data_IF_626087196165
#
_entry.id   IF_626087196165
#
_cell.length_a   1.000
_cell.length_b   1.000
_cell.length_c   1.000
_cell.angle_alpha   90.00
_cell.angle_beta   90.00
_cell.angle_gamma   90.00
#
_symmetry.space_group_name_H-M   'P 1'
#
loop_
_entity.id
_entity.type
_entity.pdbx_description
1 polymer ?
#
# COMPACT_ATOMS: atom_id res chain seq x y z
N UNK A 1 -2.01 -39.54 -31.90
CA UNK A 1 -2.85 -40.02 -30.72
C UNK A 1 -3.45 -40.98 -30.35
N UNK A 2 -3.40 -41.18 -29.06
CA UNK A 2 -4.69 -40.76 -28.31
C UNK A 2 -4.56 -40.15 -27.36
N UNK A 3 -5.68 -39.29 -27.04
CA UNK A 3 -6.24 -38.18 -26.56
C UNK A 3 -6.62 -38.87 -24.49
N UNK A 4 -6.08 -37.54 -23.67
CA UNK A 4 -6.60 -37.89 -22.20
C UNK A 4 -5.66 -38.66 -21.09
N UNK A 5 -5.32 -37.64 -20.42
CA UNK A 5 -4.94 -37.79 -19.06
C UNK A 5 -4.49 -36.45 -18.65
N UNK A 6 -4.93 -35.46 -18.34
CA UNK A 6 -4.62 -34.30 -17.69
C UNK A 6 -4.31 -34.88 -16.07
N UNK A 7 -3.54 -34.33 -15.68
CA UNK A 7 -3.07 -34.50 -14.27
C UNK A 7 -4.35 -33.51 -13.06
N UNK A 8 -4.95 -34.61 -12.54
CA UNK A 8 -5.42 -33.78 -11.49
C UNK A 8 -4.80 -33.19 -10.42
N UNK A 9 -4.32 -31.84 -11.02
CA UNK A 9 -4.38 -30.86 -9.89
C UNK A 9 -5.49 -30.30 -8.79
N UNK A 10 -5.49 -31.47 -7.94
CA UNK A 10 -6.42 -31.63 -6.91
C UNK A 10 -6.25 -30.37 -5.56
N UNK A 11 -6.82 -29.17 -5.74
CA UNK A 11 -6.61 -28.20 -4.67
C UNK A 11 -5.49 -28.18 -3.68
N UNK A 12 -4.71 -28.18 -3.39
CA UNK A 12 -3.93 -28.13 -2.22
C UNK A 12 -4.04 -26.37 -1.77
N UNK A 13 -4.50 -26.43 -0.46
CA UNK A 13 -5.00 -24.95 0.02
C UNK A 13 -4.04 -23.69 -0.32
N UNK A 14 -3.96 -22.69 -1.45
CA UNK A 14 -3.16 -21.87 -1.85
C UNK A 14 -3.59 -20.89 -0.55
N UNK A 15 -3.18 -20.94 0.43
CA UNK A 15 -2.89 -19.54 1.22
C UNK A 15 -1.91 -18.82 0.34
N UNK A 16 -3.28 -17.71 0.21
CA UNK A 16 -2.85 -16.48 -0.54
C UNK A 16 -1.55 -15.60 -0.53
N UNK A 17 -0.66 -15.46 -1.81
CA UNK A 17 0.62 -15.07 -0.87
C UNK A 17 0.42 -13.39 -0.62
N UNK A 18 -0.57 -13.10 -0.89
CA UNK A 18 -0.88 -11.51 0.18
C UNK A 18 -0.43 -10.90 1.04
N UNK A 19 -1.39 -11.88 1.86
CA UNK A 19 -1.83 -11.61 3.31
C UNK A 19 0.18 -11.77 4.46
N UNK A 20 0.13 -13.00 4.00
CA UNK A 20 1.53 -13.40 4.56
C UNK A 20 2.93 -12.88 4.09
N UNK A 21 2.84 -12.34 2.79
CA UNK A 21 3.97 -11.73 2.11
C UNK A 21 4.28 -9.86 2.81
N UNK A 22 2.69 -9.38 3.47
CA UNK A 22 2.46 -8.26 3.74
C UNK A 22 2.54 -8.27 5.07
N UNK A 23 2.42 -9.41 6.17
CA UNK A 23 3.01 -9.48 7.51
C UNK A 23 4.57 -9.84 7.21
N UNK A 24 5.28 -10.37 6.53
CA UNK A 24 6.59 -10.82 6.71
C UNK A 24 7.42 -9.41 6.56
N UNK A 25 7.04 -8.42 5.22
CA UNK A 25 7.77 -7.30 4.70
C UNK A 25 6.82 -6.33 5.44
N UNK A 26 5.96 -6.19 5.56
CA UNK A 26 5.47 -4.84 6.51
C UNK A 26 5.30 -4.93 7.89
N UNK A 27 5.14 -5.84 8.98
CA UNK A 27 4.90 -6.17 10.31
C UNK A 27 6.79 -6.55 11.01
N UNK A 28 6.60 -7.85 10.17
CA UNK A 28 8.04 -8.59 10.73
C UNK A 28 9.16 -7.82 10.49
N UNK A 29 9.23 -7.01 9.20
CA UNK A 29 10.52 -6.21 9.04
C UNK A 29 10.53 -5.01 9.66
N UNK A 30 9.41 -4.49 10.35
CA UNK A 30 9.33 -3.41 11.89
C UNK A 30 9.33 -3.93 12.86
N UNK A 31 9.83 -5.25 12.98
CA UNK A 31 9.39 -5.82 14.00
C UNK A 31 7.82 -5.95 14.94
N UNK A 32 7.21 -5.93 14.55
CA UNK A 32 5.28 -6.00 14.54
C UNK A 32 5.09 -7.13 14.51
N UNK A 33 4.19 -7.99 14.78
CA UNK A 33 3.40 -9.17 15.08
C UNK A 33 1.81 -8.37 15.19
N UNK A 34 0.95 -9.35 14.67
CA UNK A 34 -0.66 -9.00 14.76
C UNK A 34 -0.90 -9.05 16.26
N UNK A 35 -0.25 -10.04 16.96
CA UNK A 35 -0.55 -9.99 18.56
C UNK A 35 0.08 -8.70 19.53
N UNK A 36 1.17 -8.19 19.03
CA UNK A 36 1.37 -6.98 19.35
C UNK A 36 0.32 -5.67 18.96
N UNK A 37 -0.04 -5.73 18.07
CA UNK A 37 -1.04 -4.84 17.53
C UNK A 37 -2.50 -4.97 18.20
N UNK A 38 -2.76 -6.11 18.52
CA UNK A 38 -4.25 -6.75 19.45
C UNK A 38 -3.53 -5.71 20.94
N UNK A 39 -2.35 -6.40 21.06
CA UNK A 39 -2.03 -6.11 22.82
C UNK A 39 -2.19 -4.01 22.46
N UNK A 40 -1.79 -3.72 21.39
CA UNK A 40 -1.63 -2.05 21.48
C UNK A 40 -3.61 -1.56 21.56
N UNK A 41 -4.41 -2.70 20.54
CA UNK A 41 -5.85 -2.12 20.60
C UNK A 41 -6.25 -2.37 22.36
N UNK A 42 -5.96 -3.25 22.66
CA UNK A 42 -6.15 -3.46 24.52
C UNK A 42 -5.90 -2.49 25.11
N UNK A 43 -4.49 -1.56 24.73
CA UNK A 43 -4.26 -0.35 25.78
C UNK A 43 -6.10 0.82 25.17
N UNK A 44 -6.48 0.35 23.85
CA UNK A 44 -7.63 1.60 23.78
C UNK A 44 -8.57 1.15 24.45
N UNK A 45 -8.84 -0.10 24.36
CA UNK A 45 -10.28 -1.23 25.22
C UNK A 45 -10.29 -0.73 26.71
N UNK A 46 -9.28 -0.48 27.24
CA UNK A 46 -8.94 -0.33 28.89
C UNK A 46 -10.12 1.39 29.23
N UNK A 47 -10.60 1.99 27.90
CA UNK A 47 -11.76 3.03 27.93
C UNK A 47 -13.06 2.53 27.54
N UNK A 48 -13.99 3.14 27.53
CA UNK A 48 -15.38 2.80 26.58
C UNK A 48 -15.36 3.59 25.61
N UNK A 49 -14.97 2.44 24.67
CA UNK A 49 -14.51 3.09 23.00
C UNK A 49 -14.90 1.59 22.21
N UNK A 50 -16.51 2.13 21.57
CA UNK A 50 -16.90 1.28 20.98
C UNK A 50 -16.53 0.53 19.50
N UNK A 51 -15.20 1.05 18.60
CA UNK A 51 -14.17 0.49 17.98
C UNK A 51 -13.18 1.01 17.77
N UNK A 52 -12.02 0.35 17.55
CA UNK A 52 -10.58 0.80 17.25
C UNK A 52 -10.26 0.10 16.01
N UNK A 53 -9.23 0.82 15.04
CA UNK A 53 -8.51 0.10 13.73
C UNK A 53 -6.93 0.54 14.43
N UNK A 54 -5.90 -0.42 14.10
CA UNK A 54 -4.49 0.28 13.18
C UNK A 54 -4.53 0.09 11.79
N UNK A 55 -3.85 1.10 11.44
CA UNK A 55 -3.46 1.21 10.17
C UNK A 55 -2.39 1.24 9.49
N UNK A 56 -1.58 0.50 9.23
CA UNK A 56 -0.01 0.04 9.07
C UNK A 56 -0.05 0.19 7.35
N UNK A 57 1.23 1.47 7.07
CA UNK A 57 1.41 1.27 5.51
C UNK A 57 2.75 1.52 5.48
N UNK A 58 2.93 0.61 4.33
CA UNK A 58 4.63 0.90 3.40
C UNK A 58 4.23 1.37 2.11
N UNK A 59 4.79 2.28 2.21
CA UNK A 59 4.75 2.92 0.33
C UNK A 59 6.37 3.17 0.20
N UNK A 60 6.76 2.41 -1.53
CA UNK A 60 8.23 2.71 -1.84
C UNK A 60 7.56 3.05 -3.39
N UNK A 61 8.16 4.37 -3.40
CA UNK A 61 8.06 4.94 -5.24
C UNK A 61 9.25 5.01 -5.55
N UNK A 62 9.43 4.99 -6.79
CA UNK A 62 10.79 5.58 -7.60
C UNK A 62 10.17 5.91 -9.15
N UNK A 63 11.47 6.83 -9.24
CA UNK A 63 10.80 7.27 -10.24
C UNK A 63 12.27 7.98 -11.37
N UNK A 64 12.12 7.74 -13.10
CA UNK A 64 13.41 8.15 -13.57
C UNK A 64 13.03 8.72 -14.61
N UNK A 65 13.87 10.10 -14.95
CA UNK A 65 13.67 10.60 -16.11
C UNK A 65 14.72 10.84 -16.83
N UNK A 66 14.14 10.67 -17.89
CA UNK A 66 15.11 10.69 -19.52
C UNK A 66 14.83 12.45 -20.33
N UNK A 67 15.76 12.76 -20.32
CA UNK A 67 15.93 14.12 -21.58
C UNK A 67 16.99 14.36 -22.14
N UNK A 68 17.56 14.39 -23.35
CA UNK A 68 18.50 14.73 -24.21
C UNK A 68 19.12 13.22 -24.74
N UNK A 69 18.49 12.03 -24.23
CA UNK A 69 19.62 11.13 -24.70
C UNK A 69 19.96 10.61 -23.23
N UNK A 70 19.91 11.28 -21.91
CA UNK A 70 20.56 10.51 -21.13
C UNK A 70 19.40 10.89 -19.64
N UNK A 71 19.60 9.79 -18.99
CA UNK A 71 18.45 9.46 -17.76
C UNK A 71 18.99 10.44 -16.84
N UNK A 72 18.55 11.77 -17.07
CA UNK A 72 18.80 13.06 -15.89
C UNK A 72 19.01 12.60 -14.31
N UNK A 73 17.74 12.40 -13.98
CA UNK A 73 17.35 11.76 -12.54
C UNK A 73 16.91 10.53 -12.27
N UNK A 74 17.13 9.93 -11.17
CA UNK A 74 16.58 8.91 -10.57
C UNK A 74 16.24 9.08 -9.03
N UNK A 75 15.21 8.94 -8.84
CA UNK A 75 14.83 9.09 -7.11
C UNK A 75 14.06 7.59 -6.54
N UNK A 76 14.47 7.20 -5.52
CA UNK A 76 13.97 6.30 -4.84
C UNK A 76 13.41 6.98 -3.17
N UNK A 77 12.06 6.20 -3.05
CA UNK A 77 11.52 7.21 -1.70
C UNK A 77 10.60 5.13 -0.94
N UNK A 78 11.22 5.66 -0.04
CA UNK A 78 10.34 4.77 1.03
C UNK A 78 9.94 5.77 2.23
N UNK A 79 8.39 5.56 2.02
CA UNK A 79 7.43 6.15 3.72
C UNK A 79 7.22 4.98 4.37
N UNK A 80 6.57 4.98 5.13
CA UNK A 80 6.42 3.92 6.23
C UNK A 80 5.25 4.54 7.70
N UNK A 81 4.21 4.59 7.76
CA UNK A 81 3.42 4.64 8.83
C UNK A 81 2.57 4.61 10.04
N UNK A 82 1.79 5.01 10.71
CA UNK A 82 1.00 3.93 11.63
C UNK A 82 -0.44 5.26 11.65
N UNK A 83 -1.67 4.71 11.86
CA UNK A 83 -2.49 5.45 11.77
C UNK A 83 -3.70 4.26 13.01
N UNK A 84 -4.01 5.38 13.57
CA UNK A 84 -4.64 4.65 14.47
C UNK A 84 -6.30 5.47 14.70
N UNK A 85 -7.20 4.52 15.01
CA UNK A 85 -8.84 5.35 15.14
C UNK A 85 -9.71 4.53 16.06
N UNK A 86 -10.06 5.49 17.24
CA UNK A 86 -11.09 4.80 18.08
C UNK A 86 -12.30 5.63 17.89
N UNK A 87 -13.16 5.32 18.08
CA UNK A 87 -14.99 5.38 18.05
C UNK A 87 -15.47 5.28 19.49
N UNK A 88 -16.28 6.27 19.72
CA UNK A 88 -16.92 6.18 21.06
C UNK A 88 -18.81 7.02 20.75
N UNK A 89 -19.54 6.57 20.79
CA UNK A 89 -20.53 7.31 20.33
C UNK A 89 -20.66 7.63 19.38
N UNK A 90 -21.02 9.05 18.76
CA UNK A 90 -20.82 9.63 17.74
C UNK A 90 -19.27 10.08 17.05
N UNK A 91 -18.44 10.36 18.50
CA UNK A 91 -17.05 10.87 18.29
C UNK A 91 -16.02 9.99 17.73
N UNK A 92 -15.22 10.19 17.13
CA UNK A 92 -14.11 9.76 16.39
C UNK A 92 -13.06 10.19 17.13
N UNK A 93 -11.72 9.72 16.94
CA UNK A 93 -10.34 10.17 17.48
C UNK A 93 -9.17 9.56 16.63
N UNK A 94 -8.12 10.24 16.13
CA UNK A 94 -7.38 9.65 15.09
C UNK A 94 -6.31 10.32 15.75
N UNK A 95 -5.15 9.00 15.68
CA UNK A 95 -3.49 9.58 15.63
C UNK A 95 -2.97 8.98 14.94
N UNK A 96 -1.28 9.52 14.52
CA UNK A 96 -1.25 9.10 13.13
C UNK A 96 0.68 9.49 13.78
N UNK A 97 1.66 8.00 13.11
CA UNK A 97 3.19 8.38 13.21
C UNK A 97 3.81 8.06 11.93
N UNK A 98 4.51 8.84 11.79
CA UNK A 98 5.61 8.23 10.73
C UNK A 98 6.59 7.46 10.58
N UNK A 99 6.49 6.63 12.16
CA UNK A 99 7.93 5.85 12.60
C UNK A 99 6.47 4.50 12.77
N UNK A 100 6.74 3.34 12.22
CA UNK A 100 6.17 1.64 12.07
C UNK A 100 6.90 1.21 13.01
N UNK A 101 6.67 1.48 14.32
CA UNK A 101 7.00 0.88 15.39
C UNK A 101 6.32 0.45 16.52
N UNK A 102 6.33 -0.61 17.57
CA UNK A 102 5.11 -0.87 18.73
C UNK A 102 5.14 0.84 19.75
N UNK A 103 6.83 1.51 19.90
CA UNK A 103 6.41 2.77 20.87
C UNK A 103 5.44 3.90 20.28
N UNK A 104 5.49 3.86 18.65
CA UNK A 104 4.57 5.07 18.43
C UNK A 104 2.53 4.11 17.99
N UNK A 105 2.94 3.15 17.79
CA UNK A 105 1.88 2.45 17.66
C UNK A 105 1.00 2.91 18.93
N UNK A 106 1.81 2.52 20.37
CA UNK A 106 1.50 2.83 21.63
C UNK A 106 1.30 3.93 22.01
N UNK A 107 1.97 5.05 21.64
CA UNK A 107 1.69 5.99 21.88
C UNK A 107 0.46 6.87 21.45
N UNK A 108 0.20 6.16 19.70
CA UNK A 108 -1.01 6.76 19.15
C UNK A 108 -2.34 6.34 19.79
N UNK A 109 -2.27 4.77 20.27
CA UNK A 109 -3.16 3.61 21.07
C UNK A 109 -3.70 4.80 22.53
N UNK A 110 -2.36 5.75 23.20
CA UNK A 110 -3.04 5.75 24.52
C UNK A 110 -3.66 7.69 24.40
N UNK A 111 -3.20 8.05 22.98
CA UNK A 111 -3.74 9.50 22.74
C UNK A 111 -5.14 9.59 22.44
N UNK A 112 -5.61 8.60 21.50
CA UNK A 112 -7.11 7.85 21.39
C UNK A 112 -7.86 8.06 21.95
N UNK A 113 -7.61 6.70 23.03
CA UNK A 113 -8.08 6.17 23.75
C UNK A 113 -9.27 7.34 25.15
N UNK A 114 -8.42 8.29 24.92
CA UNK A 114 -8.91 9.49 25.61
C UNK A 114 -10.33 9.86 25.09
N UNK A 115 -10.67 9.69 24.22
CA UNK A 115 -12.05 10.03 23.37
C UNK A 115 -13.31 9.56 24.64
N UNK A 116 -12.81 7.86 25.23
CA UNK A 116 -13.76 7.21 25.98
C UNK A 116 -13.72 7.94 27.41
N UNK A 117 -14.65 7.56 28.53
CA UNK A 117 -14.69 7.20 29.68
C UNK A 117 -13.35 6.17 29.75
N UNK A 118 -12.87 6.31 31.53
CA UNK A 118 -11.91 5.37 32.22
C UNK A 118 -13.11 4.29 32.69
N UNK A 119 -12.35 2.98 32.32
CA UNK A 119 -13.51 1.58 33.02
C UNK A 119 -13.80 0.72 32.04
N UNK A 120 -13.33 0.88 30.55
CA UNK A 120 -13.62 0.07 29.57
C UNK A 120 -12.84 -1.65 29.78
N UNK A 121 -13.66 -2.56 29.36
CA UNK A 121 -13.44 -3.89 29.33
C UNK A 121 -13.69 -4.39 28.28
N UNK A 122 -12.31 -4.35 27.07
CA UNK A 122 -12.69 -4.64 26.18
C UNK A 122 -11.27 -5.36 25.76
N UNK A 123 -11.75 -7.05 25.43
CA UNK A 123 -10.88 -7.93 24.67
C UNK A 123 -10.73 -7.38 23.11
N UNK A 124 -9.62 -7.27 22.80
CA UNK A 124 -9.40 -7.04 21.36
C UNK A 124 -9.48 -8.56 20.96
N UNK A 125 -10.14 -8.94 19.85
CA UNK A 125 -10.23 -10.18 19.26
C UNK A 125 -9.18 -10.08 17.86
N UNK A 126 -8.31 -10.92 18.16
CA UNK A 126 -7.49 -11.62 17.22
C UNK A 126 -7.97 -11.08 15.66
N UNK A 127 -7.36 -10.23 14.80
CA UNK A 127 -8.13 -10.33 13.41
C UNK A 127 -8.04 -11.70 12.73
N UNK A 128 -9.36 -11.63 12.49
CA UNK A 128 -9.54 -13.33 11.40
C UNK A 128 -9.68 -12.37 10.30
N UNK A 129 -8.52 -13.65 9.12
CA UNK A 129 -8.46 -13.64 7.93
C UNK A 129 -9.55 -13.39 7.25
N UNK A 130 -9.66 -12.44 6.27
CA UNK A 130 -10.77 -12.21 5.75
C UNK A 130 -10.46 -12.43 3.97
N UNK A 131 -11.04 -13.27 3.01
CA UNK A 131 -10.37 -13.45 2.02
C UNK A 131 -10.98 -12.59 0.90
N UNK A 132 -10.89 -11.36 0.28
CA UNK A 132 -11.10 -10.67 -0.78
C UNK A 132 -10.28 -11.12 -2.27
N UNK A 133 -11.22 -11.16 -3.20
CA UNK A 133 -10.98 -11.34 -4.46
C UNK A 133 -9.85 -10.61 -4.87
N UNK A 134 -8.63 -10.76 -4.98
CA UNK A 134 -7.71 -9.97 -5.24
C UNK A 134 -7.94 -9.20 -6.79
N UNK A 135 -7.64 -7.74 -7.06
CA UNK A 135 -7.78 -6.94 -7.39
C UNK A 135 -6.17 -6.47 -8.84
N UNK A 136 -5.15 -6.99 -8.26
CA UNK A 136 -4.03 -6.76 -8.47
C UNK A 136 -3.04 -8.12 -7.54
N UNK A 137 -1.95 -7.98 -8.76
CA UNK A 137 -0.63 -9.08 -8.81
C UNK A 137 0.06 -8.39 -7.52
N UNK A 138 0.49 -9.36 -6.46
CA UNK A 138 1.13 -8.79 -5.39
C UNK A 138 2.75 -8.85 -5.78
N UNK A 139 3.53 -8.55 -6.82
CA UNK A 139 4.24 -8.93 -7.28
C UNK A 139 4.89 -6.69 -6.73
N UNK A 140 6.15 -7.19 -6.70
CA UNK A 140 6.90 -5.53 -6.33
C UNK A 140 6.98 -5.20 -7.87
N UNK A 141 6.62 -4.29 -8.70
CA UNK A 141 6.70 -3.92 -9.96
C UNK A 141 7.81 -2.62 -9.86
N UNK A 142 8.91 -2.33 -8.44
CA UNK A 142 10.21 -1.62 -9.26
C UNK A 142 11.36 -2.96 -8.87
N UNK A 143 11.18 -3.83 -8.27
CA UNK A 143 11.94 -5.14 -8.49
C UNK A 143 11.84 -5.47 -9.42
N UNK A 144 10.97 -5.73 -10.38
CA UNK A 144 10.31 -6.44 -11.36
C UNK A 144 11.62 -5.96 -12.70
N UNK A 145 11.82 -4.76 -12.44
CA UNK A 145 13.66 -4.22 -13.73
C UNK A 145 14.48 -4.02 -12.68
N UNK A 146 15.79 -4.43 -13.05
CA UNK A 146 16.61 -3.73 -12.80
C UNK A 146 17.20 -2.28 -13.26
N UNK A 147 18.26 -1.52 -12.91
CA UNK A 147 18.14 -0.17 -13.03
C UNK A 147 18.84 -0.39 -14.38
N UNK A 148 19.60 -1.32 -15.10
CA UNK A 148 20.19 -0.78 -16.38
C UNK A 148 18.61 -1.20 -17.51
N UNK A 149 18.28 -2.21 -17.11
CA UNK A 149 16.84 -2.36 -17.93
C UNK A 149 15.64 -1.54 -17.77
N UNK A 150 15.56 -0.14 -16.82
CA UNK A 150 14.67 0.68 -16.98
C UNK A 150 15.40 1.95 -17.93
N UNK A 151 16.82 1.92 -17.53
CA UNK A 151 17.21 2.54 -18.24
C UNK A 151 17.46 2.54 -19.65
N UNK A 152 17.49 1.32 -20.04
CA UNK A 152 17.60 0.52 -21.58
C UNK A 152 16.04 0.86 -21.77
N UNK A 153 15.19 0.63 -21.14
CA UNK A 153 13.26 0.93 -21.42
C UNK A 153 13.69 2.79 -21.85
N UNK A 154 13.91 3.63 -21.09
CA UNK A 154 13.85 4.90 -21.38
C UNK A 154 14.01 5.46 -23.19
N UNK A 155 15.60 4.69 -22.62
CA UNK A 155 16.58 5.24 -23.98
C UNK A 155 15.62 4.67 -25.60
N UNK A 156 14.82 3.08 -25.13
CA UNK A 156 14.21 2.59 -26.22
C UNK A 156 13.18 3.57 -26.39
N UNK A 157 12.70 3.89 -25.52
CA UNK A 157 11.18 5.01 -25.58
C UNK A 157 11.54 6.28 -26.86
N UNK A 158 12.69 7.03 -26.11
CA UNK A 158 13.38 8.10 -27.49
C UNK A 158 13.67 7.18 -28.51
N UNK A 159 14.15 6.39 -28.69
CA UNK A 159 14.82 5.72 -30.12
C UNK A 159 13.71 5.70 -31.29
N UNK A 160 12.29 5.05 -30.29
CA UNK A 160 10.91 4.86 -31.64
C UNK A 160 10.39 6.28 -31.47
N UNK A 161 10.37 7.42 -30.08
CA UNK A 161 10.28 8.36 -30.61
C UNK A 161 10.66 9.05 -31.90
N UNK A 162 11.89 9.23 -31.76
CA UNK A 162 12.68 10.29 -33.02
C UNK A 162 12.59 9.03 -34.32
N UNK A 163 12.51 7.75 -34.20
CA UNK A 163 12.26 6.98 -35.51
C UNK A 163 10.65 7.76 -35.90
N UNK A 164 9.76 7.65 -35.75
CA UNK A 164 8.72 7.92 -35.83
C UNK A 164 7.99 9.37 -36.46
N UNK A 165 8.77 10.22 -35.65
CA UNK A 165 9.15 11.53 -37.15
C UNK A 165 10.18 12.39 -36.82
N UNK A 166 10.86 13.03 -37.93
CA UNK A 166 12.68 13.28 -38.09
C UNK A 166 12.13 14.77 -37.23
N UNK A 167 11.44 15.22 -37.21
CA UNK A 167 11.02 16.97 -36.76
C UNK A 167 10.92 16.81 -35.10
N UNK A 168 10.85 15.59 -34.42
CA UNK A 168 11.03 15.43 -32.66
C UNK A 168 12.54 15.51 -32.74
N UNK A 169 12.94 16.90 -32.27
CA UNK A 169 14.66 16.96 -31.79
C UNK A 169 14.84 16.45 -30.41
N UNK A 170 13.86 16.48 -29.40
CA UNK A 170 13.99 16.61 -28.00
C UNK A 170 12.76 15.45 -27.54
N UNK A 171 13.35 14.66 -26.58
CA UNK A 171 12.44 13.49 -25.91
C UNK A 171 12.67 13.80 -24.43
N UNK A 172 11.26 13.56 -23.92
CA UNK A 172 11.46 13.50 -22.56
C UNK A 172 10.70 12.52 -21.72
N UNK A 173 10.83 11.43 -21.60
CA UNK A 173 10.36 10.58 -20.74
C UNK A 173 10.60 10.19 -19.47
N UNK A 174 9.67 9.73 -19.06
CA UNK A 174 9.59 9.45 -17.24
C UNK A 174 9.31 7.80 -17.15
N UNK A 175 9.48 7.06 -16.41
CA UNK A 175 9.43 6.02 -15.42
C UNK A 175 8.82 6.02 -14.26
N UNK A 176 7.58 5.99 -13.78
CA UNK A 176 7.38 5.76 -12.61
C UNK A 176 6.83 4.32 -11.72
N UNK A 177 7.30 3.79 -10.75
CA UNK A 177 6.65 2.94 -10.06
C UNK A 177 6.49 3.20 -8.61
N UNK A 178 5.59 2.51 -8.17
CA UNK A 178 4.51 2.67 -6.72
C UNK A 178 4.30 1.36 -5.79
N UNK A 179 4.93 1.13 -5.02
CA UNK A 179 4.59 -0.26 -4.71
C UNK A 179 4.15 -0.06 -2.60
N UNK A 180 2.83 -0.18 -2.54
CA UNK A 180 1.91 -0.01 -1.52
C UNK A 180 1.66 -1.38 -0.60
N UNK A 181 2.04 -1.08 0.61
CA UNK A 181 1.50 -2.64 1.40
C UNK A 181 1.01 -1.28 2.73
N UNK A 182 -0.45 -2.51 2.71
CA UNK A 182 -1.11 -1.92 4.08
C UNK A 182 -1.53 -3.08 4.87
N UNK A 183 -1.54 -3.33 6.13
CA UNK A 183 -1.98 -4.12 7.03
C UNK A 183 -3.21 -3.17 8.24
N UNK A 184 -4.50 -3.75 8.29
CA UNK A 184 -5.38 -3.14 8.76
C UNK A 184 -5.78 -4.24 10.08
N UNK A 185 -5.32 -4.01 11.68
CA UNK A 185 -5.80 -4.34 12.60
C UNK A 185 -7.15 -3.55 13.37
N UNK A 186 -8.28 -4.58 12.85
CA UNK A 186 -9.27 -4.08 13.57
C UNK A 186 -9.33 -4.53 15.39
N UNK A 187 -10.12 -4.02 15.98
CA UNK A 187 -10.95 -4.40 17.53
C UNK A 187 -11.86 -5.46 17.04
N UNK A 188 -12.92 -5.41 16.37
CA UNK A 188 -14.11 -6.22 16.26
C UNK A 188 -14.92 -4.40 16.72
N UNK A 189 -16.11 -4.77 15.78
CA UNK A 189 -17.06 -3.83 16.77
C UNK A 189 -18.07 -4.46 17.65
N UNK A 190 -17.63 -3.33 19.09
CA UNK A 190 -18.84 -3.86 19.95
C UNK A 190 -20.13 -3.64 19.70
N UNK A 191 -20.73 -4.18 19.26
CA UNK A 191 -22.16 -3.64 19.20
C UNK A 191 -22.67 -3.71 19.92
N UNK A 192 -23.35 -2.30 20.54
CA UNK A 192 -24.57 -2.60 21.70
C UNK A 192 -25.82 -2.05 20.87
N UNK A 193 -25.70 -2.06 19.33
CA UNK A 193 -27.32 -2.45 18.19
C UNK A 193 -26.94 -2.90 17.51
N UNK A 194 -27.91 -3.61 17.21
CA UNK A 194 -28.37 -4.67 16.13
C UNK A 194 -28.28 -3.78 14.40
N UNK A 195 -27.70 -3.42 14.04
CA UNK A 195 -27.84 -2.89 12.65
C UNK A 195 -26.36 -2.79 12.02
N UNK A 196 -25.51 -3.51 11.63
CA UNK A 196 -24.55 -2.86 11.26
C UNK A 196 -24.41 -1.81 10.22
N UNK A 197 -23.58 -0.58 9.86
CA UNK A 197 -23.48 0.39 8.70
C UNK A 197 -22.96 -0.40 7.73
N UNK A 198 -23.38 -0.22 6.58
CA UNK A 198 -23.52 -0.49 5.12
C UNK A 198 -21.71 0.26 5.24
N UNK A 199 -21.14 -0.80 4.49
CA UNK A 199 -19.37 -0.60 4.32
C UNK A 199 -18.70 -1.30 5.29
N UNK A 200 -18.96 -2.69 4.93
CA UNK A 200 -17.39 -2.88 6.16
C UNK A 200 -16.34 -2.89 4.97
N UNK A 201 -15.05 -2.69 6.08
CA UNK A 201 -13.61 -2.17 5.77
C UNK A 201 -13.29 -3.07 5.39
N UNK A 202 -13.11 -3.32 3.39
CA UNK A 202 -12.31 -3.98 2.81
C UNK A 202 -11.16 -4.33 3.46
N UNK A 203 -10.49 -5.34 4.02
CA UNK A 203 -9.28 -5.41 4.95
C UNK A 203 -7.94 -5.81 4.15
N UNK A 204 -7.66 -5.47 3.42
CA UNK A 204 -6.46 -5.54 2.43
C UNK A 204 -6.57 -5.21 1.40
N UNK A 205 -5.87 -3.79 1.05
CA UNK A 205 -6.14 -3.22 -0.44
C UNK A 205 -4.42 -2.46 -1.07
N UNK A 206 -4.23 -3.22 -2.03
CA UNK A 206 -2.68 -2.85 -2.69
C UNK A 206 -3.86 -2.53 -4.07
N UNK A 207 -2.84 -1.21 -3.83
CA UNK A 207 -2.87 0.26 -4.68
C UNK A 207 -1.31 0.20 -5.61
N UNK A 208 -1.74 0.26 -6.58
CA UNK A 208 -0.66 0.61 -7.80
C UNK A 208 -0.99 1.74 -8.47
N UNK A 209 -0.70 3.49 -8.30
CA UNK A 209 -0.96 4.28 -8.44
C UNK A 209 -0.10 5.03 -9.34
N UNK A 210 -0.36 4.84 -10.93
CA UNK A 210 0.57 5.78 -11.58
C UNK A 210 -0.12 6.92 -11.92
N UNK A 211 0.73 8.44 -11.51
CA UNK A 211 0.77 9.42 -11.87
C UNK A 211 1.19 9.91 -13.18
N UNK A 212 0.25 10.06 -13.80
CA UNK A 212 0.62 11.49 -15.05
C UNK A 212 1.11 12.35 -14.97
N UNK A 213 2.75 13.21 -15.56
CA UNK A 213 2.72 14.10 -15.50
C UNK A 213 2.14 14.96 -16.73
N UNK A 214 1.53 16.43 -16.11
CA UNK A 214 0.65 17.06 -16.58
C UNK A 214 1.61 17.79 -18.05
N UNK A 215 1.18 17.62 -19.22
CA UNK A 215 1.26 18.03 -20.45
C UNK A 215 1.11 19.72 -20.42
N UNK A 216 2.60 20.60 -20.49
CA UNK A 216 2.64 21.79 -20.94
C UNK A 216 3.45 22.11 -22.60
N UNK A 217 2.95 23.25 -23.40
CA UNK A 217 3.55 23.62 -24.71
C UNK A 217 4.47 24.80 -24.07
N UNK A 218 5.59 24.49 -24.48
CA UNK A 218 6.47 25.69 -24.33
C UNK A 218 7.20 25.89 -25.88
N UNK A 219 6.80 27.05 -26.55
CA UNK A 219 7.95 27.81 -27.56
C UNK A 219 8.20 26.52 -28.92
N UNK A 220 7.68 26.45 -30.02
CA UNK A 220 8.68 26.24 -31.12
C UNK A 220 9.17 24.68 -32.18
N UNK A 221 9.31 24.32 -30.84
CA UNK A 221 10.27 22.95 -30.70
C UNK A 221 9.23 21.66 -30.27
N UNK A 222 8.61 20.76 -31.07
CA UNK A 222 7.99 19.39 -30.85
C UNK A 222 8.43 18.38 -29.62
N UNK A 223 8.35 18.90 -28.31
CA UNK A 223 8.71 18.64 -27.43
C UNK A 223 7.68 17.43 -26.88
N UNK A 224 8.24 15.97 -26.72
CA UNK A 224 7.18 15.02 -26.52
C UNK A 224 7.54 14.49 -25.25
N UNK A 225 6.11 14.52 -24.58
CA UNK A 225 6.29 14.09 -22.67
C UNK A 225 5.96 12.38 -23.12
N UNK A 226 6.45 11.19 -22.77
CA UNK A 226 5.87 10.07 -22.41
C UNK A 226 6.03 9.35 -21.01
N UNK A 227 4.70 9.17 -20.54
CA UNK A 227 5.25 8.22 -19.02
C UNK A 227 4.94 6.69 -19.14
N UNK A 228 5.54 6.32 -18.45
CA UNK A 228 5.49 4.58 -18.54
C UNK A 228 4.78 4.37 -17.18
N UNK A 229 4.28 3.79 -17.06
CA UNK A 229 3.53 2.44 -16.30
C UNK A 229 3.81 1.62 -15.68
N UNK A 230 3.93 0.97 -14.76
CA UNK A 230 3.77 -0.43 -14.97
C UNK A 230 2.99 -0.59 -13.57
#
# INVERSE_FOLDING_TARGET
MPYNQAPDFLCADTMHPTYSAVQARLLEANRLSPELLAKSLCIIGAHHVDYADIYCQRTAYESWHLEEGIVKSGSFQINQGVGVRAVSGDKTAFAYADSLCIDSINRSARAVRAIGAAGGKVSAKMPSETRGKPVCSASDPIAGLDSAAKVALLNKVEAIAKAADPRIVQVMAGLTCEYDMVYLAPSGRQTRRRHPPDGAPERYRYRQTGRTPRTGQRGRRRTLRLGLFR
#
